data_IF_432075206951
#
_entry.id   IF_432075206951
#
_cell.length_a   1.000
_cell.length_b   1.000
_cell.length_c   1.000
_cell.angle_alpha   90.00
_cell.angle_beta   90.00
_cell.angle_gamma   90.00
#
_symmetry.space_group_name_H-M   'P 1'
#
loop_
_entity.id
_entity.type
_entity.pdbx_description
1 polymer ?
#
# COMPACT_ATOMS: atom_id res chain seq x y z
N UNK A 1 36.62 -15.00 -9.47
CA UNK A 1 35.83 -13.61 -9.90
C UNK A 1 34.51 -14.16 -10.21
N UNK A 2 33.83 -12.90 -9.90
CA UNK A 2 32.71 -12.77 -9.40
C UNK A 2 31.61 -13.33 -10.20
N UNK A 3 30.79 -14.01 -9.63
CA UNK A 3 29.48 -14.61 -10.84
C UNK A 3 28.46 -13.32 -10.50
N UNK A 4 27.86 -12.99 -11.90
CA UNK A 4 26.86 -12.13 -12.06
C UNK A 4 25.38 -12.58 -11.69
N UNK A 5 25.34 -13.03 -10.47
CA UNK A 5 23.66 -12.93 -9.77
C UNK A 5 23.23 -11.73 -10.46
N UNK A 6 22.55 -12.13 -11.63
CA UNK A 6 21.24 -11.36 -12.43
C UNK A 6 19.78 -11.83 -11.78
N UNK A 7 19.91 -10.96 -10.50
CA UNK A 7 19.09 -10.95 -9.78
C UNK A 7 17.65 -10.73 -10.81
N UNK A 8 16.77 -11.95 -10.48
CA UNK A 8 15.24 -11.74 -11.37
C UNK A 8 14.78 -11.11 -12.11
N UNK A 9 13.82 -10.98 -13.46
CA UNK A 9 13.48 -10.51 -13.84
C UNK A 9 11.99 -10.12 -13.91
N UNK A 10 12.18 -8.71 -13.89
CA UNK A 10 10.69 -8.23 -14.06
C UNK A 10 9.28 -7.72 -13.07
N UNK A 11 10.07 -6.40 -11.85
CA UNK A 11 9.50 -5.73 -11.54
C UNK A 11 9.05 -4.64 -12.85
N UNK A 12 7.63 -4.92 -13.24
CA UNK A 12 6.98 -3.89 -14.47
C UNK A 12 7.65 -2.50 -14.05
N UNK A 13 7.58 -1.70 -15.39
CA UNK A 13 7.83 -0.37 -14.70
C UNK A 13 7.15 0.08 -13.72
N UNK A 14 8.07 1.03 -12.60
CA UNK A 14 7.63 1.96 -11.56
C UNK A 14 6.48 2.56 -12.07
N UNK A 15 5.33 2.50 -12.69
CA UNK A 15 4.27 2.96 -13.01
C UNK A 15 3.19 3.66 -12.12
N UNK A 16 3.01 5.01 -11.86
CA UNK A 16 3.00 5.94 -10.81
C UNK A 16 2.14 4.98 -9.72
N UNK A 17 1.53 3.74 -10.11
CA UNK A 17 0.77 2.79 -9.32
C UNK A 17 1.12 2.35 -8.24
N UNK A 18 2.91 1.67 -8.54
CA UNK A 18 3.37 1.19 -7.36
C UNK A 18 3.56 2.16 -6.50
N UNK A 19 3.53 3.56 -6.57
CA UNK A 19 4.07 4.19 -5.37
C UNK A 19 2.83 4.74 -4.86
N UNK A 20 1.80 4.71 -4.97
CA UNK A 20 0.27 4.76 -4.24
C UNK A 20 0.07 3.71 -3.68
N UNK A 21 0.47 2.19 -4.26
CA UNK A 21 0.30 1.07 -3.37
C UNK A 21 1.00 0.72 -2.12
N UNK A 22 2.21 1.77 -2.30
CA UNK A 22 3.13 1.59 -1.26
C UNK A 22 2.65 2.94 -0.25
N UNK A 23 2.17 3.47 -0.65
CA UNK A 23 1.82 5.04 0.29
C UNK A 23 0.61 4.21 1.13
N UNK A 24 -0.42 3.51 -0.01
CA UNK A 24 -1.71 2.67 0.85
C UNK A 24 -0.98 1.78 1.88
N UNK A 25 -0.14 0.94 1.77
CA UNK A 25 0.52 0.19 2.56
C UNK A 25 1.11 0.58 3.55
N UNK A 26 1.78 1.52 3.66
CA UNK A 26 2.57 2.54 4.60
C UNK A 26 0.95 3.38 6.04
N UNK A 27 0.23 4.02 5.25
CA UNK A 27 -0.98 4.14 5.78
C UNK A 27 -1.55 3.21 6.29
N UNK A 28 -1.79 2.17 5.80
CA UNK A 28 -2.36 1.29 6.48
C UNK A 28 -1.78 0.32 7.57
N UNK A 29 -0.04 0.11 7.46
CA UNK A 29 0.75 -0.18 8.87
C UNK A 29 0.51 0.66 9.56
N UNK A 30 0.59 1.94 9.31
CA UNK A 30 0.90 3.10 11.01
C UNK A 30 -0.79 3.09 11.32
N UNK A 31 -1.80 3.35 10.91
CA UNK A 31 -3.34 2.67 11.13
C UNK A 31 -3.13 1.69 12.55
N UNK A 32 -2.87 0.75 11.71
CA UNK A 32 -2.34 -0.64 12.61
C UNK A 32 -1.53 -0.78 13.99
N UNK A 33 -0.50 0.42 13.99
CA UNK A 33 0.79 0.22 14.64
C UNK A 33 -0.01 1.54 15.72
N UNK A 34 -0.81 2.77 15.43
CA UNK A 34 -1.35 3.34 16.18
C UNK A 34 -2.69 2.74 17.28
N UNK A 35 -3.34 1.70 16.43
CA UNK A 35 -4.24 0.79 17.45
C UNK A 35 -3.43 0.16 17.94
N UNK A 36 -1.85 -0.84 17.83
CA UNK A 36 -2.10 -1.53 18.76
C UNK A 36 -1.08 -0.63 20.00
N UNK A 37 -0.77 0.57 19.60
CA UNK A 37 0.06 1.51 20.19
C UNK A 37 -1.19 2.33 21.86
N UNK A 38 -2.36 1.74 20.99
CA UNK A 38 -3.90 1.87 21.61
C UNK A 38 -3.73 3.55 21.47
N UNK A 39 -3.57 4.14 20.75
CA UNK A 39 -3.55 5.51 20.44
C UNK A 39 -5.04 6.15 19.83
N UNK A 40 -5.45 5.04 18.89
CA UNK A 40 -7.30 4.91 18.57
C UNK A 40 -8.07 3.60 18.77
N UNK A 41 -9.43 3.84 18.75
CA UNK A 41 -9.84 2.48 18.78
C UNK A 41 -9.88 1.84 17.67
N UNK A 42 -10.44 0.66 17.78
CA UNK A 42 -10.98 -0.50 16.12
C UNK A 42 -11.78 0.39 15.75
N UNK A 43 -12.76 0.69 16.50
CA UNK A 43 -13.82 1.58 15.29
C UNK A 43 -13.09 2.45 14.85
N UNK A 44 -12.11 3.80 15.24
CA UNK A 44 -11.33 4.73 14.63
C UNK A 44 -10.12 4.22 13.34
N UNK A 45 -9.57 2.54 13.68
CA UNK A 45 -8.60 2.22 12.76
C UNK A 45 -9.32 1.56 11.51
N UNK A 46 -10.62 1.06 11.98
CA UNK A 46 -11.50 0.66 10.47
C UNK A 46 -12.37 1.72 9.95
N UNK A 47 -12.63 3.14 10.65
CA UNK A 47 -12.63 4.02 9.76
C UNK A 47 -11.71 4.77 9.32
N UNK A 48 -10.05 4.73 9.38
CA UNK A 48 -9.44 5.16 8.81
C UNK A 48 -8.98 4.47 7.46
N UNK A 49 -9.10 3.01 7.62
CA UNK A 49 -9.07 2.15 7.11
C UNK A 49 -9.46 2.12 5.79
N UNK A 50 -10.89 2.10 6.01
CA UNK A 50 -12.36 2.43 5.04
C UNK A 50 -12.21 3.63 4.42
N UNK A 51 -11.45 4.42 5.16
CA UNK A 51 -11.59 5.83 4.29
C UNK A 51 -10.32 5.82 3.40
N UNK A 52 -9.04 4.93 3.88
CA UNK A 52 -8.26 4.94 2.83
C UNK A 52 -8.65 3.54 1.50
N UNK A 53 -9.30 3.02 1.88
CA UNK A 53 -9.68 2.51 0.69
C UNK A 53 -10.75 2.71 -0.02
N UNK A 54 -11.85 3.73 -0.02
CA UNK A 54 -12.35 4.66 -0.91
C UNK A 54 -11.94 5.43 -1.37
N UNK A 55 -10.81 6.17 -0.67
CA UNK A 55 -9.61 7.10 -1.52
C UNK A 55 -9.31 6.40 -2.98
N UNK A 56 -8.31 5.07 -2.10
CA UNK A 56 -7.42 4.54 -3.31
C UNK A 56 -8.44 3.35 -4.44
N UNK A 57 -9.84 3.54 -3.67
CA UNK A 57 -10.55 2.25 -4.70
C UNK A 57 -10.86 2.99 -6.29
N UNK A 58 -11.00 4.10 -6.34
CA UNK A 58 -11.34 4.86 -7.72
C UNK A 58 -9.85 4.96 -8.67
N UNK A 59 -8.72 4.60 -7.64
CA UNK A 59 -7.12 4.34 -8.14
C UNK A 59 -6.96 2.56 -8.84
N UNK A 60 -7.68 1.80 -7.73
CA UNK A 60 -7.66 0.14 -8.15
C UNK A 60 -8.54 0.15 -9.14
N UNK A 61 -9.86 0.33 -9.12
CA UNK A 61 -10.34 0.00 -10.21
C UNK A 61 -9.84 0.97 -11.75
N UNK A 62 -9.11 1.99 -11.78
CA UNK A 62 -8.71 3.05 -12.71
C UNK A 62 -7.15 1.76 -13.16
N UNK A 63 -7.14 1.02 -12.55
CA UNK A 63 -5.70 0.07 -12.70
C UNK A 63 -5.92 -1.17 -13.50
N UNK A 64 -7.16 -1.90 -12.89
CA UNK A 64 -8.20 -3.19 -13.22
C UNK A 64 -8.60 -2.84 -15.00
N UNK A 65 -9.11 -1.25 -14.83
CA UNK A 65 -9.35 -0.55 -16.77
C UNK A 65 -8.73 -0.61 -17.63
N UNK A 66 -6.85 -1.14 -17.16
CA UNK A 66 -5.95 -0.49 -18.44
C UNK A 66 -5.15 -1.89 -18.43
#
# INVERSE_FOLDING_TARGET
MAVPMQNVGTVAPASRHSRRLEELRNSAAEIRKRHDEGKITAVEAARELDSLSKKYSGFLERLIDL
#
